data_IF_317884242693
#
_entry.id   IF_317884242693
#
_cell.length_a   1.000
_cell.length_b   1.000
_cell.length_c   1.000
_cell.angle_alpha   90.00
_cell.angle_beta   90.00
_cell.angle_gamma   90.00
#
_symmetry.space_group_name_H-M   'P 1'
#
loop_
_entity.id
_entity.type
_entity.pdbx_description
1 polymer ?
#
# COMPACT_ATOMS: atom_id res chain seq x y z
N UNK A 1 -10.37 -8.23 -12.70
CA UNK A 1 -10.62 -7.94 -10.75
C UNK A 1 -9.58 -8.91 -10.23
N UNK A 2 -8.59 -8.96 -9.42
CA UNK A 2 -7.60 -9.69 -9.07
C UNK A 2 -8.14 -9.47 -7.30
N UNK A 3 -8.27 -10.74 -6.60
CA UNK A 3 -9.10 -10.68 -5.19
C UNK A 3 -7.62 -11.43 -4.76
N UNK A 4 -7.15 -10.80 -3.41
CA UNK A 4 -5.81 -11.37 -2.92
C UNK A 4 -5.62 -10.99 -1.55
N UNK A 5 -5.49 -12.66 -0.69
CA UNK A 5 -5.04 -12.11 0.27
C UNK A 5 -3.51 -12.19 0.69
N UNK A 6 -3.29 -11.13 1.04
CA UNK A 6 -1.60 -11.09 1.35
C UNK A 6 -0.57 -12.10 2.44
N UNK A 7 -1.48 -12.82 2.97
CA UNK A 7 -0.84 -13.78 3.90
C UNK A 7 -0.76 -15.12 2.79
N UNK A 8 -1.00 -15.21 1.75
CA UNK A 8 -0.97 -16.43 0.77
C UNK A 8 0.50 -16.44 0.00
N UNK A 9 1.31 -15.21 -0.22
CA UNK A 9 2.90 -14.96 -0.15
C UNK A 9 3.49 -14.74 0.34
N UNK A 10 3.32 -14.91 2.19
CA UNK A 10 4.61 -15.14 2.75
C UNK A 10 4.53 -16.14 3.67
N UNK A 11 5.87 -16.50 3.96
CA UNK A 11 6.06 -17.53 5.17
C UNK A 11 5.96 -17.02 6.41
N UNK A 12 6.40 -18.12 7.33
CA UNK A 12 5.98 -18.15 9.12
C UNK A 12 7.17 -16.92 9.25
N UNK A 13 7.86 -15.90 8.40
CA UNK A 13 8.62 -15.03 8.83
C UNK A 13 8.35 -13.45 8.68
N UNK A 14 7.24 -13.90 7.39
CA UNK A 14 6.73 -12.79 6.88
C UNK A 14 7.39 -11.52 5.73
N UNK A 15 8.03 -12.58 5.59
CA UNK A 15 8.48 -12.71 3.47
C UNK A 15 7.99 -13.46 2.74
N UNK A 16 8.29 -12.57 1.25
CA UNK A 16 7.91 -13.27 0.42
C UNK A 16 8.20 -14.45 0.46
N UNK A 17 7.91 -16.26 -0.15
CA UNK A 17 8.32 -17.37 -0.18
C UNK A 17 9.09 -17.34 -1.55
N UNK A 18 10.42 -17.51 -1.18
CA UNK A 18 10.90 -17.57 -2.17
C UNK A 18 11.29 -19.05 -2.73
N UNK A 19 10.15 -20.12 -2.93
CA UNK A 19 10.26 -21.17 -3.54
C UNK A 19 8.74 -21.26 -4.21
N UNK A 20 7.94 -19.92 -4.67
CA UNK A 20 7.01 -19.40 -5.46
C UNK A 20 7.14 -19.63 -6.65
N UNK A 21 6.63 -19.59 -7.68
CA UNK A 21 6.70 -19.41 -8.99
C UNK A 21 7.27 -17.75 -9.32
N UNK A 22 7.89 -17.97 -10.06
CA UNK A 22 8.79 -16.19 -10.69
C UNK A 22 7.33 -14.90 -10.65
N UNK A 23 6.32 -15.68 -11.54
CA UNK A 23 5.39 -14.85 -11.54
C UNK A 23 4.68 -14.44 -10.65
N UNK A 24 4.09 -15.21 -9.85
CA UNK A 24 3.55 -15.50 -8.29
C UNK A 24 4.49 -14.02 -7.34
N UNK A 25 6.20 -14.64 -7.77
CA UNK A 25 6.83 -13.23 -6.51
C UNK A 25 6.36 -11.82 -7.36
N UNK A 26 7.01 -12.26 -8.88
CA UNK A 26 6.71 -10.63 -9.17
C UNK A 26 5.13 -9.76 -9.05
N UNK A 27 4.37 -10.74 -8.77
CA UNK A 27 2.80 -10.10 -8.42
C UNK A 27 3.06 -9.83 -6.87
N UNK A 28 3.52 -10.62 -5.97
CA UNK A 28 3.48 -10.29 -4.74
C UNK A 28 4.52 -9.23 -4.44
N UNK A 29 5.26 -9.07 -5.35
CA UNK A 29 6.23 -7.69 -4.85
C UNK A 29 5.41 -6.44 -4.99
N UNK A 30 4.91 -6.61 -6.54
CA UNK A 30 4.20 -5.70 -6.83
C UNK A 30 2.66 -5.23 -6.03
N UNK A 31 2.30 -6.06 -5.13
CA UNK A 31 0.85 -5.80 -4.32
C UNK A 31 1.53 -5.31 -2.88
N UNK A 32 2.92 -5.69 -2.62
CA UNK A 32 3.61 -5.07 -1.50
C UNK A 32 3.88 -3.55 -1.25
N UNK A 33 4.29 -3.41 -2.73
CA UNK A 33 4.72 -1.87 -3.13
C UNK A 33 3.16 -1.27 -2.74
N UNK A 34 1.84 -1.98 -3.66
CA UNK A 34 0.68 -1.54 -2.99
C UNK A 34 0.43 -0.78 -2.18
N UNK A 35 0.51 -1.92 -1.00
CA UNK A 35 0.40 -1.86 0.46
C UNK A 35 1.29 -0.65 1.19
N UNK A 36 2.54 -0.31 0.76
CA UNK A 36 3.58 0.22 1.15
C UNK A 36 2.93 2.20 0.60
N UNK A 37 2.83 2.19 -0.24
CA UNK A 37 2.31 3.32 -0.58
C UNK A 37 0.92 3.82 -0.15
N UNK A 38 -0.16 2.68 -0.10
CA UNK A 38 -1.62 3.26 0.25
C UNK A 38 -1.07 3.39 1.80
N UNK A 39 -0.73 2.49 3.13
CA UNK A 39 -1.12 2.97 3.86
C UNK A 39 0.05 4.08 4.23
N UNK A 40 0.86 4.56 3.83
CA UNK A 40 1.20 5.70 4.24
C UNK A 40 0.39 7.19 4.15
N UNK A 41 -0.11 7.20 2.81
CA UNK A 41 -0.83 7.81 2.64
C UNK A 41 -2.23 8.03 3.14
N UNK A 42 -2.89 6.86 3.69
CA UNK A 42 -4.37 6.63 4.02
C UNK A 42 -5.68 7.87 3.58
N UNK A 43 -6.12 7.14 2.85
CA UNK A 43 -7.09 7.89 1.85
C UNK A 43 -7.97 7.55 1.47
N UNK A 44 -9.14 7.51 1.69
CA UNK A 44 -10.34 6.38 1.07
C UNK A 44 -10.86 7.37 -0.34
N UNK A 45 -10.11 8.23 -1.14
CA UNK A 45 -9.68 8.46 -2.18
C UNK A 45 -8.88 8.23 -3.01
N UNK A 46 -9.19 8.00 -4.59
CA UNK A 46 -7.96 7.22 -4.92
C UNK A 46 -7.14 8.15 -5.52
N UNK A 47 -5.87 7.69 -4.84
CA UNK A 47 -4.98 8.56 -5.28
C UNK A 47 -3.40 7.86 -6.04
N UNK A 48 -2.96 8.56 -6.77
CA UNK A 48 -2.09 7.99 -7.95
C UNK A 48 -0.65 7.57 -6.99
N UNK A 49 -0.17 6.46 -7.00
CA UNK A 49 1.03 5.89 -6.83
C UNK A 49 1.95 6.12 -7.90
N UNK A 50 3.59 6.47 -7.36
CA UNK A 50 4.42 6.07 -8.21
C UNK A 50 4.80 4.38 -8.75
N UNK A 51 3.90 3.63 -8.68
CA UNK A 51 3.86 2.42 -8.94
C UNK A 51 3.25 2.05 -10.15
N UNK A 52 4.36 1.55 -11.48
CA UNK A 52 3.55 1.41 -12.72
C UNK A 52 2.89 0.40 -12.67
N UNK A 53 2.04 -0.43 -13.28
CA UNK A 53 1.18 -1.19 -13.34
C UNK A 53 1.89 -2.38 -14.01
N UNK A 54 1.48 -3.77 -13.47
CA UNK A 54 2.37 -5.07 -13.94
C UNK A 54 2.31 -5.34 -14.63
N UNK A 55 1.18 -4.98 -15.50
CA UNK A 55 0.62 -5.49 -16.82
C UNK A 55 1.55 -5.38 -17.74
N UNK A 56 2.09 -6.32 -18.56
CA UNK A 56 3.42 -6.55 -19.55
C UNK A 56 2.56 -5.11 -20.26
N UNK A 57 3.72 -4.24 -21.11
CA UNK A 57 3.27 -3.10 -22.02
C UNK A 57 2.66 -1.95 -21.61
N UNK A 58 2.19 -1.95 -20.38
CA UNK A 58 1.05 -0.98 -19.75
C UNK A 58 2.38 0.13 -19.12
N UNK A 59 2.41 1.72 -18.99
CA UNK A 59 3.62 2.40 -18.72
C UNK A 59 2.87 3.01 -17.72
N UNK A 60 1.60 2.97 -17.49
CA UNK A 60 0.35 3.78 -16.36
C UNK A 60 1.39 3.42 -14.95
N UNK A 61 0.69 4.29 -13.75
CA UNK A 61 0.91 4.05 -12.60
C UNK A 61 -0.93 3.65 -12.06
N UNK A 62 -0.61 2.99 -11.10
CA UNK A 62 -2.10 2.55 -10.26
C UNK A 62 -2.31 3.57 -9.40
N UNK A 63 -3.74 3.68 -9.19
CA UNK A 63 -3.94 4.94 -8.33
C UNK A 63 -4.88 3.70 -7.01
N UNK A 64 -4.62 3.97 -5.73
CA UNK A 64 -4.96 2.96 -4.58
C UNK A 64 -5.86 3.66 -3.75
N UNK A 65 -6.78 2.98 -3.10
CA UNK A 65 -7.60 3.68 -1.62
C UNK A 65 -7.95 2.73 -1.01
N UNK A 66 -7.78 3.07 0.17
CA UNK A 66 -8.39 2.41 1.10
C UNK A 66 -9.79 1.94 1.48
N UNK A 67 -10.35 0.97 1.35
CA UNK A 67 -11.93 0.21 1.25
C UNK A 67 -12.53 0.68 2.89
N UNK A 68 -13.63 1.82 2.78
CA UNK A 68 -14.39 2.16 3.92
C UNK A 68 -15.18 1.25 4.63
N UNK A 69 -15.03 0.04 3.81
CA UNK A 69 -16.36 -0.94 4.51
C UNK A 69 -15.77 -2.44 4.62
N UNK A 70 -14.27 -2.35 4.19
CA UNK A 70 -13.76 -4.00 4.41
C UNK A 70 -12.67 -4.32 4.92
N UNK A 71 -11.73 -2.91 5.21
CA UNK A 71 -10.51 -2.70 5.47
C UNK A 71 -9.24 -2.95 4.58
N UNK A 72 -10.26 -3.29 3.33
CA UNK A 72 -9.23 -3.33 2.27
C UNK A 72 -8.37 -2.55 1.41
N UNK A 73 -7.54 -3.12 0.83
CA UNK A 73 -6.68 -1.88 -0.16
C UNK A 73 -7.46 -2.08 -1.60
N UNK A 74 -7.72 -1.14 -1.85
CA UNK A 74 -7.98 -0.99 -3.22
C UNK A 74 -7.39 -0.19 -4.61
N UNK A 75 -6.74 -1.34 -5.33
CA UNK A 75 -5.83 -0.76 -6.74
C UNK A 75 -6.35 -0.80 -8.10
N UNK A 76 -6.40 0.10 -8.80
CA UNK A 76 -7.13 0.29 -10.31
C UNK A 76 -5.88 0.55 -11.54
N UNK A 77 -5.43 0.12 -12.37
CA UNK A 77 -4.54 0.97 -13.47
C UNK A 77 -5.58 1.88 -14.46
N UNK A 78 -5.76 2.94 -14.52
CA UNK A 78 -6.48 4.08 -14.83
C UNK A 78 -6.80 3.59 -16.99
N UNK A 79 -5.56 3.08 -17.49
CA UNK A 79 -5.29 3.04 -18.86
C UNK A 79 -5.58 1.72 -18.87
N UNK A 80 -4.91 0.22 -18.72
CA UNK A 80 -5.72 -0.86 -18.50
C UNK A 80 -6.66 -1.78 -18.45
N UNK A 81 -7.54 -0.44 -17.01
CA UNK A 81 -8.13 -1.18 -16.52
C UNK A 81 -8.35 -2.79 -15.21
N UNK A 82 -6.57 -3.20 -15.31
CA UNK A 82 -6.59 -3.83 -14.26
C UNK A 82 -6.68 -3.53 -12.90
N UNK A 83 -7.35 -4.19 -11.94
CA UNK A 83 -7.84 -3.75 -10.62
C UNK A 83 -7.93 -4.80 -10.00
N UNK A 84 -8.05 -4.31 -8.36
CA UNK A 84 -7.69 -5.43 -7.57
C UNK A 84 -7.69 -5.21 -6.03
N UNK A 85 -8.45 -6.15 -4.93
CA UNK A 85 -8.09 -5.67 -3.72
C UNK A 85 -7.76 -6.94 -2.99
N UNK A 86 -6.67 -6.02 -1.88
CA UNK A 86 -5.81 -6.95 -0.83
C UNK A 86 -6.29 -6.74 0.41
N UNK A 87 -6.33 -7.72 0.79
CA UNK A 87 -7.08 -8.27 2.17
C UNK A 87 -5.41 -8.90 3.37
N UNK A 88 -6.09 -8.46 4.54
CA UNK A 88 -4.93 -8.80 5.55
C UNK A 88 -3.52 -8.33 5.49
N UNK A 89 -3.41 -7.08 4.57
CA UNK A 89 -2.34 -6.70 4.56
C UNK A 89 -1.70 -5.94 5.88
N UNK A 90 -2.68 -5.87 6.77
CA UNK A 90 -2.13 -5.57 8.15
C UNK A 90 -1.08 -6.05 9.17
N UNK A 91 -0.50 -5.44 10.03
CA UNK A 91 0.80 -5.94 10.41
C UNK A 91 1.69 -6.21 9.39
N UNK A 92 1.65 -6.52 8.50
CA UNK A 92 2.85 -6.95 7.56
C UNK A 92 3.66 -6.14 7.47
N UNK A 93 4.86 -6.38 7.16
CA UNK A 93 6.27 -5.44 6.65
C UNK A 93 5.94 -4.50 6.03
N UNK A 94 5.25 -4.32 4.75
CA UNK A 94 4.74 -3.32 4.24
C UNK A 94 3.19 -2.44 4.78
N UNK A 95 3.19 -2.70 6.17
CA UNK A 95 1.99 -1.70 6.68
C UNK A 95 2.60 -0.84 7.38
N UNK A 96 2.62 0.32 6.60
CA UNK A 96 2.66 2.02 7.54
C UNK A 96 2.11 2.54 8.28
N UNK A 97 0.69 1.67 8.03
CA UNK A 97 -0.31 2.51 8.81
C UNK A 97 0.04 2.38 10.57
N UNK A 98 1.36 1.84 11.36
CA UNK A 98 1.71 1.81 12.69
C UNK A 98 2.30 2.86 12.92
N UNK A 99 3.22 3.12 11.81
CA UNK A 99 3.89 4.73 12.06
C UNK A 99 3.86 6.08 13.03
N UNK A 100 2.47 5.51 12.70
CA UNK A 100 1.57 7.06 13.98
C UNK A 100 1.50 6.52 15.21
N UNK A 101 2.04 5.42 15.87
CA UNK A 101 1.77 6.03 17.35
C UNK A 101 2.46 6.08 17.79
N UNK A 102 4.20 6.45 17.08
CA UNK A 102 4.98 7.22 18.30
C UNK A 102 5.63 8.59 17.37
N UNK A 103 5.84 8.69 16.57
CA UNK A 103 6.78 10.11 15.66
C UNK A 103 5.61 11.02 14.93
N UNK A 104 4.73 11.21 14.71
CA UNK A 104 3.84 12.52 13.71
C UNK A 104 3.11 13.13 14.64
N UNK A 105 2.88 12.65 15.83
CA UNK A 105 2.79 13.52 16.87
C UNK A 105 3.57 14.71 17.88
N UNK A 106 4.62 14.43 17.55
CA UNK A 106 5.64 15.48 18.44
C UNK A 106 6.25 16.59 16.99
N UNK A 107 6.21 16.45 16.08
CA UNK A 107 6.55 17.45 14.89
C UNK A 107 5.33 18.37 14.88
N UNK A 108 4.19 18.37 15.04
CA UNK A 108 3.13 19.30 14.77
C UNK A 108 2.51 20.02 16.27
N UNK A 109 3.40 19.84 17.27
CA UNK A 109 3.04 20.11 18.49
C UNK A 109 4.39 21.06 19.25
N UNK A 110 5.33 20.65 18.35
CA UNK A 110 6.72 21.12 18.92
C UNK A 110 7.25 22.39 17.96
N UNK A 111 6.48 23.35 16.92
CA UNK A 111 6.59 23.91 16.57
C UNK A 111 5.59 25.32 16.26
N UNK A 112 4.56 25.32 17.36
CA UNK A 112 3.53 26.40 17.60
C UNK A 112 3.62 27.19 19.06
N UNK A 113 5.15 26.87 19.51
CA UNK A 113 5.66 27.90 20.59
C UNK A 113 6.34 28.77 20.42
N UNK A 114 7.07 28.73 19.08
CA UNK A 114 8.10 29.58 18.31
C UNK A 114 7.58 30.97 17.75
N UNK A 115 6.50 31.26 17.23
CA UNK A 115 6.23 32.12 16.36
C UNK A 115 5.56 33.55 16.94
N UNK A 116 6.04 34.16 17.61
CA UNK A 116 4.95 35.21 17.87
C UNK A 116 5.26 36.31 17.39
N UNK A 117 3.99 36.45 17.29
CA UNK A 117 2.84 37.42 16.41
C UNK A 117 3.87 38.92 16.85
N UNK A 118 4.36 39.03 15.82
CA UNK A 118 4.60 40.89 15.57
C UNK A 118 4.78 41.08 14.41
#
# INVERSE_FOLDING_TARGET
MYITNMLHFLDEKGNIHAEIPRESREMAAFLALVVDASTGMISHEYNATGIRCFEEGCTENVVVRLSDVRDEIEWLCPECHNEGRISHWQGTRWDNSVVLSFYRFFIVAELSHLVPCQ
#
